data_IF_235400131532
#
_entry.id   IF_235400131532
#
_cell.length_a   1.000
_cell.length_b   1.000
_cell.length_c   1.000
_cell.angle_alpha   90.00
_cell.angle_beta   90.00
_cell.angle_gamma   90.00
#
_symmetry.space_group_name_H-M   'P 1'
#
loop_
_entity.id
_entity.type
_entity.pdbx_description
1 polymer ?
#
# COMPACT_ATOMS: atom_id res chain seq x y z
N UNK A 1 -9.31 -6.84 -20.95
CA UNK A 1 -8.46 -6.15 -19.70
C UNK A 1 -8.98 -6.48 -18.36
N UNK A 2 -8.94 -7.24 -17.50
CA UNK A 2 -9.39 -6.99 -16.59
C UNK A 2 -9.93 -5.84 -15.78
N UNK A 3 -11.24 -5.60 -15.25
CA UNK A 3 -11.28 -3.88 -14.97
C UNK A 3 -10.39 -4.11 -13.42
N UNK A 4 -9.60 -2.59 -13.40
CA UNK A 4 -8.97 -2.52 -12.60
C UNK A 4 -9.32 -0.89 -11.92
N UNK A 5 -8.95 -0.78 -10.85
CA UNK A 5 -9.45 -0.07 -10.19
C UNK A 5 -8.13 1.49 -9.63
N UNK A 6 -7.84 2.46 -9.54
CA UNK A 6 -7.21 3.56 -8.78
C UNK A 6 -7.66 4.01 -7.51
N UNK A 7 -6.62 4.26 -6.86
CA UNK A 7 -7.09 5.52 -5.76
C UNK A 7 -6.50 6.71 -6.07
N UNK A 8 -7.40 7.69 -5.95
CA UNK A 8 -6.74 8.96 -6.15
C UNK A 8 -6.00 9.39 -4.82
N UNK A 9 -4.79 9.94 -5.85
CA UNK A 9 -3.69 11.04 -4.28
C UNK A 9 -4.34 11.63 -3.61
N UNK A 10 -4.59 11.86 -1.84
CA UNK A 10 -4.71 12.77 -1.64
C UNK A 10 -3.44 13.99 -0.74
N UNK A 11 -1.90 13.30 -0.76
CA UNK A 11 -1.34 14.02 -0.40
C UNK A 11 -0.61 14.63 -1.93
N UNK A 12 -0.25 16.24 -1.79
CA UNK A 12 0.42 16.32 -2.55
C UNK A 12 1.86 16.69 -2.60
N UNK A 13 2.68 16.75 -3.74
CA UNK A 13 4.15 16.57 -4.07
C UNK A 13 4.49 17.11 -3.26
N UNK A 14 4.25 18.43 -2.36
CA UNK A 14 5.47 19.17 -1.76
C UNK A 14 5.53 18.43 -0.01
N UNK A 15 4.19 17.78 -0.44
CA UNK A 15 3.94 17.14 1.42
C UNK A 15 4.55 15.73 1.04
N UNK A 16 4.87 15.48 0.34
CA UNK A 16 5.63 13.95 0.34
C UNK A 16 7.16 14.11 0.18
N UNK A 17 7.63 15.59 -0.33
CA UNK A 17 9.10 16.07 -0.27
C UNK A 17 9.44 16.32 0.77
N UNK A 18 8.43 16.84 1.86
CA UNK A 18 8.51 17.50 3.49
C UNK A 18 8.67 15.73 4.26
N UNK A 19 8.26 15.36 3.87
CA UNK A 19 8.15 13.92 4.58
C UNK A 19 9.58 13.07 4.52
N UNK A 20 10.04 13.10 2.76
CA UNK A 20 11.20 12.48 2.98
C UNK A 20 12.30 13.56 3.65
N UNK A 21 12.14 14.79 3.64
CA UNK A 21 13.12 15.83 4.39
C UNK A 21 13.24 15.11 5.45
N UNK A 22 12.13 15.30 5.85
CA UNK A 22 11.96 14.62 7.43
C UNK A 22 12.85 13.34 8.07
N UNK A 23 12.29 12.24 7.31
CA UNK A 23 13.08 10.99 7.05
C UNK A 23 14.13 10.99 7.57
N UNK A 24 14.95 11.40 6.19
CA UNK A 24 16.62 11.72 5.83
C UNK A 24 16.90 12.52 7.06
N UNK A 25 16.55 13.65 7.33
CA UNK A 25 16.71 14.71 8.53
C UNK A 25 17.19 13.60 10.14
N UNK A 26 16.14 12.34 10.19
CA UNK A 26 15.94 11.84 11.39
C UNK A 26 17.14 11.36 12.10
N UNK A 27 17.40 11.54 13.37
CA UNK A 27 18.82 11.51 14.10
C UNK A 27 19.18 9.64 13.55
N UNK A 28 18.65 9.01 13.71
CA UNK A 28 19.11 7.00 13.49
C UNK A 28 19.28 7.43 12.10
N UNK A 29 18.55 7.52 11.15
CA UNK A 29 19.04 7.68 9.53
C UNK A 29 20.46 8.67 9.48
N UNK A 30 20.52 9.50 9.57
CA UNK A 30 21.83 10.34 10.00
C UNK A 30 22.46 9.19 10.55
N UNK A 31 22.35 8.86 11.37
CA UNK A 31 23.71 8.29 12.37
C UNK A 31 24.36 6.24 11.31
N UNK A 32 22.76 6.20 10.64
CA UNK A 32 23.10 4.96 10.03
C UNK A 32 23.83 4.95 8.85
N UNK A 33 23.92 6.12 8.63
CA UNK A 33 24.18 6.74 6.80
C UNK A 33 25.27 7.08 6.91
N UNK A 34 25.96 6.24 6.16
CA UNK A 34 27.39 6.48 5.38
C UNK A 34 27.77 7.65 4.69
N UNK A 35 26.84 7.94 3.81
CA UNK A 35 26.89 9.19 2.91
C UNK A 35 25.69 10.17 2.91
N UNK A 36 25.31 11.28 2.92
CA UNK A 36 24.27 12.36 2.68
C UNK A 36 23.69 11.93 1.37
N UNK A 37 22.89 11.49 1.47
CA UNK A 37 21.67 11.45 0.34
C UNK A 37 20.98 12.75 0.32
N UNK A 38 20.74 12.69 -0.97
CA UNK A 38 19.69 14.04 -1.56
C UNK A 38 18.45 13.80 -2.56
N UNK A 39 17.58 14.27 -2.49
CA UNK A 39 16.38 13.57 -3.18
C UNK A 39 16.90 14.39 -4.51
N UNK A 40 16.74 13.87 -5.55
CA UNK A 40 16.91 14.15 -7.09
C UNK A 40 15.96 14.50 -7.78
N UNK A 41 14.63 13.45 -7.63
CA UNK A 41 13.68 13.97 -8.42
C UNK A 41 12.40 13.17 -7.07
N UNK A 42 11.22 13.14 -8.04
CA UNK A 42 10.30 12.43 -7.04
C UNK A 42 9.11 12.61 -8.35
N UNK A 43 8.31 11.15 -8.50
CA UNK A 43 7.03 11.07 -9.11
C UNK A 43 6.03 10.32 -8.56
N UNK A 44 5.22 10.47 -9.36
CA UNK A 44 3.89 9.74 -9.00
C UNK A 44 3.51 8.73 -9.59
N UNK A 45 3.62 7.48 -8.69
CA UNK A 45 3.48 5.58 -9.42
C UNK A 45 2.39 5.35 -8.47
N UNK A 46 1.71 4.34 -9.16
CA UNK A 46 0.79 3.49 -8.87
C UNK A 46 1.14 2.28 -8.73
N UNK A 47 1.28 1.23 -7.56
CA UNK A 47 1.77 -0.16 -7.03
C UNK A 47 0.50 -0.87 -7.21
N UNK A 48 0.33 -1.91 -7.99
CA UNK A 48 -1.02 -2.81 -7.85
C UNK A 48 -1.29 -3.87 -6.74
N UNK A 49 -1.87 -4.19 -6.38
CA UNK A 49 -2.40 -4.57 -4.99
C UNK A 49 -3.94 -5.76 -5.76
N UNK A 50 -3.76 -6.73 -5.39
CA UNK A 50 -4.81 -7.63 -5.37
C UNK A 50 -6.00 -7.31 -4.22
N UNK A 51 -6.85 -6.59 -4.40
CA UNK A 51 -7.61 -6.59 -3.30
C UNK A 51 -9.18 -7.29 -2.92
N UNK A 52 -9.73 -7.75 -2.15
CA UNK A 52 -10.71 -8.55 -1.60
C UNK A 52 -11.87 -7.70 -1.13
N UNK A 53 -12.69 -8.19 -1.71
CA UNK A 53 -14.19 -7.07 -0.82
C UNK A 53 -14.90 -8.43 0.30
N UNK A 54 -14.59 -8.07 1.55
CA UNK A 54 -14.87 -9.05 2.78
C UNK A 54 -16.11 -8.77 3.30
N UNK A 55 -16.92 -9.47 3.63
CA UNK A 55 -18.06 -9.47 4.50
C UNK A 55 -17.42 -10.79 6.40
N UNK A 56 -17.56 -9.54 7.25
CA UNK A 56 -17.13 -9.93 8.42
C UNK A 56 -18.21 -10.44 9.63
N UNK A 57 -18.61 -11.90 9.85
CA UNK A 57 -19.83 -12.11 10.69
C UNK A 57 -18.82 -12.53 12.00
N UNK A 58 -19.72 -12.34 13.24
CA UNK A 58 -19.32 -12.56 14.39
C UNK A 58 -20.49 -12.89 15.55
N UNK A 59 -20.32 -13.87 16.23
CA UNK A 59 -21.10 -14.16 17.24
C UNK A 59 -22.11 -13.20 18.14
N UNK A 60 -21.18 -11.97 18.68
CA UNK A 60 -21.08 -10.39 19.18
C UNK A 60 -21.58 -9.40 17.92
N UNK A 61 -21.46 -9.72 16.96
CA UNK A 61 -22.14 -8.83 15.72
C UNK A 61 -23.16 -8.71 15.66
N UNK A 62 -24.14 -7.52 16.01
CA UNK A 62 -25.42 -7.39 15.45
C UNK A 62 -25.55 -7.37 13.54
N UNK A 63 -24.70 -7.00 13.20
CA UNK A 63 -24.62 -6.82 11.76
C UNK A 63 -23.15 -7.10 11.60
N UNK A 64 -23.30 -7.33 9.62
CA UNK A 64 -22.17 -8.13 9.09
C UNK A 64 -21.01 -6.68 8.82
N UNK A 65 -19.99 -6.75 9.24
CA UNK A 65 -19.12 -5.54 9.08
C UNK A 65 -18.47 -5.80 7.12
N UNK A 66 -18.72 -5.19 6.57
CA UNK A 66 -18.14 -4.89 4.97
C UNK A 66 -16.85 -4.03 4.93
N UNK A 67 -16.18 -4.43 3.93
CA UNK A 67 -14.99 -4.04 3.66
C UNK A 67 -14.44 -4.67 2.49
N UNK A 68 -12.74 -3.96 2.71
CA UNK A 68 -11.65 -4.14 1.62
C UNK A 68 -10.39 -4.51 2.06
N UNK A 69 -9.97 -5.68 1.65
CA UNK A 69 -8.17 -5.31 2.22
C UNK A 69 -7.72 -5.71 0.70
N UNK A 70 -6.91 -4.70 0.86
CA UNK A 70 -5.98 -4.82 -0.30
C UNK A 70 -4.33 -5.67 -0.07
N UNK A 71 -3.78 -6.57 -0.47
CA UNK A 71 -2.43 -7.00 -0.24
C UNK A 71 -1.40 -6.65 -1.59
N UNK A 72 -0.52 -6.45 -1.33
CA UNK A 72 0.45 -6.13 -2.33
C UNK A 72 1.49 -7.66 -2.23
N UNK A 73 1.62 -8.25 -3.78
CA UNK A 73 1.85 -9.59 -3.78
C UNK A 73 3.58 -9.88 -3.48
N UNK A 74 3.98 -8.59 -3.07
CA UNK A 74 5.46 -8.93 -3.27
C UNK A 74 6.08 -9.04 -1.80
N UNK A 75 5.56 -8.31 -1.18
CA UNK A 75 5.97 -8.06 0.44
C UNK A 75 4.58 -8.20 1.57
N UNK A 76 3.60 -8.44 0.97
CA UNK A 76 2.57 -8.97 1.53
C UNK A 76 1.91 -7.59 2.66
N UNK A 77 2.65 -6.43 2.07
CA UNK A 77 2.28 -5.29 2.51
C UNK A 77 0.97 -5.60 2.20
N UNK A 78 0.14 -4.70 3.25
CA UNK A 78 -1.49 -5.01 3.47
C UNK A 78 -2.32 -3.15 3.57
N UNK A 79 -3.33 -3.32 3.12
CA UNK A 79 -3.70 -2.17 3.01
C UNK A 79 -5.68 -2.31 3.71
N UNK A 80 -6.19 -1.74 4.26
CA UNK A 80 -7.77 -1.92 4.62
C UNK A 80 -8.64 -0.88 4.48
N UNK A 81 -9.36 -0.99 3.78
CA UNK A 81 -10.15 -0.10 3.10
C UNK A 81 -11.59 -0.08 4.04
N UNK A 82 -12.13 0.86 3.85
CA UNK A 82 -13.98 1.09 3.60
C UNK A 82 -14.41 0.59 2.47
N UNK A 83 -15.71 -0.20 3.11
CA UNK A 83 -16.62 -0.51 2.20
C UNK A 83 -16.68 0.55 0.65
N UNK A 84 -17.17 1.64 1.17
CA UNK A 84 -17.60 3.04 0.85
C UNK A 84 -15.95 3.88 -0.21
N UNK A 85 -14.98 3.25 0.13
CA UNK A 85 -13.98 3.84 0.14
C UNK A 85 -13.83 4.18 -1.98
N UNK A 86 -13.85 5.55 -2.17
CA UNK A 86 -14.14 5.83 -3.45
C UNK A 86 -13.06 4.87 -4.77
N UNK A 87 -13.33 4.12 -5.42
CA UNK A 87 -12.55 3.57 -6.31
C UNK A 87 -13.03 3.93 -7.95
N UNK A 88 -11.95 4.65 -8.42
CA UNK A 88 -11.45 5.17 -9.38
C UNK A 88 -11.70 4.14 -10.88
N UNK A 89 -11.85 4.33 -12.02
CA UNK A 89 -11.78 3.24 -12.92
C UNK A 89 -10.27 3.96 -13.42
N UNK A 90 -9.41 2.50 -13.86
CA UNK A 90 -8.24 2.78 -14.78
C UNK A 90 -8.33 3.34 -16.21
N UNK A 91 -7.76 4.24 -16.39
CA UNK A 91 -7.33 5.22 -17.92
C UNK A 91 -6.52 4.50 -18.06
N UNK A 92 -6.60 4.70 -19.69
CA UNK A 92 -5.88 3.80 -20.56
C UNK A 92 -4.45 4.49 -20.90
N UNK A 93 -4.85 5.89 -20.20
CA UNK A 93 -3.46 7.09 -20.30
C UNK A 93 -2.94 6.93 -19.26
N UNK A 94 -2.96 6.19 -18.01
CA UNK A 94 -2.14 5.80 -17.12
C UNK A 94 -0.83 5.03 -16.69
N UNK A 95 0.02 5.31 -16.60
CA UNK A 95 1.27 4.66 -16.55
C UNK A 95 1.26 3.53 -14.95
N UNK A 96 0.58 2.83 -15.53
CA UNK A 96 0.38 1.51 -14.39
C UNK A 96 2.07 0.64 -14.32
N UNK A 97 2.26 0.32 -13.33
CA UNK A 97 3.50 -1.01 -13.08
C UNK A 97 2.50 -2.02 -13.34
N UNK A 98 2.97 -3.33 -13.72
CA UNK A 98 2.69 -4.42 -14.21
C UNK A 98 1.78 -5.16 -12.84
N UNK A 99 1.43 -5.88 -13.00
CA UNK A 99 0.70 -6.84 -11.77
C UNK A 99 1.76 -8.17 -12.03
N UNK A 100 2.35 -7.82 -11.06
CA UNK A 100 3.93 -9.17 -10.50
C UNK A 100 3.43 -9.88 -9.33
N UNK A 101 3.08 -11.33 -9.43
CA UNK A 101 2.35 -12.12 -8.23
C UNK A 101 1.05 -12.46 -8.72
N UNK A 102 0.52 -13.48 -7.44
CA UNK A 102 -0.50 -14.06 -7.64
C UNK A 102 -1.29 -13.76 -6.43
N UNK A 103 -2.66 -13.78 -6.26
CA UNK A 103 -3.62 -13.61 -5.68
C UNK A 103 -3.32 -14.49 -3.83
N UNK A 104 -2.88 -13.43 -2.63
CA UNK A 104 -3.08 -14.60 -1.44
C UNK A 104 -4.29 -13.92 -0.57
N UNK A 105 -5.01 -14.81 -0.51
CA UNK A 105 -6.34 -15.18 -0.07
C UNK A 105 -6.07 -15.24 1.86
N UNK A 106 -4.62 -15.61 2.04
CA UNK A 106 -4.52 -16.63 3.11
C UNK A 106 -3.90 -14.89 4.07
N UNK A 107 -3.04 -13.99 3.29
CA UNK A 107 -2.47 -12.99 4.22
C UNK A 107 -3.55 -12.37 3.99
N UNK A 108 -4.50 -12.10 2.63
CA UNK A 108 -5.66 -11.39 3.06
C UNK A 108 -6.27 -11.35 4.44
N UNK A 109 -6.72 -12.81 4.86
CA UNK A 109 -7.60 -13.40 5.92
C UNK A 109 -7.08 -13.03 7.13
N UNK A 110 -5.95 -13.55 7.51
CA UNK A 110 -4.79 -12.83 8.24
C UNK A 110 -4.77 -11.51 8.78
N UNK A 111 -4.46 -10.67 7.53
CA UNK A 111 -4.62 -9.26 7.95
C UNK A 111 -6.29 -9.10 8.86
N UNK A 112 -7.17 -9.12 8.06
CA UNK A 112 -8.57 -8.72 8.59
C UNK A 112 -8.80 -9.14 10.41
N UNK A 113 -7.96 -10.51 10.27
CA UNK A 113 -8.05 -11.53 11.41
C UNK A 113 -7.53 -10.59 13.03
N UNK A 114 -6.60 -9.80 12.21
CA UNK A 114 -5.70 -9.08 13.44
C UNK A 114 -5.72 -7.91 13.54
N UNK A 115 -6.48 -6.91 12.47
CA UNK A 115 -7.36 -5.64 12.73
C UNK A 115 -8.33 -5.86 13.28
N UNK A 116 -9.12 -6.99 13.50
CA UNK A 116 -10.64 -7.14 13.84
C UNK A 116 -9.72 -7.70 15.47
N UNK A 117 -9.03 -8.65 15.64
CA UNK A 117 -8.51 -8.58 17.38
C UNK A 117 -7.86 -7.51 18.04
N UNK A 118 -7.53 -6.81 17.42
CA UNK A 118 -6.58 -5.70 17.89
C UNK A 118 -8.24 -4.99 18.76
N UNK A 119 -9.14 -4.57 17.99
CA UNK A 119 -10.31 -3.52 18.04
C UNK A 119 -11.44 -4.77 19.40
N UNK A 120 -11.38 -5.32 19.01
CA UNK A 120 -12.20 -6.21 20.01
C UNK A 120 -11.75 -7.04 21.01
N UNK A 121 -10.40 -7.20 21.06
CA UNK A 121 -9.67 -8.02 22.29
C UNK A 121 -10.00 -9.19 22.26
N UNK A 122 -10.69 -9.75 22.14
CA UNK A 122 -11.38 -11.41 22.95
C UNK A 122 -10.92 -12.46 21.04
N UNK A 123 -10.95 -13.34 21.69
CA UNK A 123 -10.68 -14.30 20.88
C UNK A 123 -12.12 -15.58 20.43
N UNK A 124 -13.29 -14.33 19.72
CA UNK A 124 -14.37 -15.04 19.31
C UNK A 124 -14.29 -15.63 17.89
N UNK A 125 -15.35 -16.61 17.35
CA UNK A 125 -15.52 -17.01 16.14
C UNK A 125 -15.59 -15.83 15.43
N UNK A 126 -14.37 -15.46 14.69
CA UNK A 126 -14.69 -14.65 13.50
C UNK A 126 -14.92 -15.32 12.11
N UNK A 127 -15.91 -15.13 10.86
CA UNK A 127 -16.15 -15.83 9.92
C UNK A 127 -15.96 -14.40 8.99
N UNK A 128 -14.84 -14.53 8.38
CA UNK A 128 -14.59 -13.82 7.03
C UNK A 128 -14.71 -14.34 5.65
N UNK A 129 -15.98 -13.80 4.86
CA UNK A 129 -16.14 -14.53 3.38
C UNK A 129 -15.58 -13.49 2.52
N UNK A 130 -15.19 -13.75 1.43
CA UNK A 130 -14.70 -13.00 0.17
C UNK A 130 -15.51 -12.83 -0.79
N UNK A 131 -16.09 -11.91 -1.30
CA UNK A 131 -17.31 -11.91 -2.42
C UNK A 131 -16.67 -11.26 -3.71
N UNK A 132 -15.73 -10.78 -3.91
CA UNK A 132 -14.98 -10.45 -5.06
C UNK A 132 -13.64 -10.20 -5.24
N UNK A 133 -12.49 -10.44 -5.65
CA UNK A 133 -11.34 -9.91 -5.97
C UNK A 133 -10.95 -9.22 -7.16
N UNK A 134 -10.07 -8.31 -7.49
CA UNK A 134 -10.00 -7.44 -8.06
C UNK A 134 -8.46 -6.73 -8.31
N UNK A 135 -8.06 -6.46 -9.70
CA UNK A 135 -6.64 -5.61 -8.84
C UNK A 135 -7.23 -4.08 -8.84
N UNK A 136 -5.89 -3.43 -7.86
CA UNK A 136 -6.44 -2.48 -7.22
C UNK A 136 -5.14 -1.47 -7.19
N UNK A 137 -4.84 -0.78 -7.51
CA UNK A 137 -3.91 0.56 -7.76
C UNK A 137 -3.19 1.69 -6.80
N UNK A 138 -2.83 1.36 -5.99
CA UNK A 138 -2.95 2.79 -4.94
C UNK A 138 -1.38 3.62 -5.85
N UNK A 139 -1.62 5.03 -5.31
CA UNK A 139 -0.52 6.17 -5.28
C UNK A 139 0.02 5.80 -4.29
N UNK A 140 1.57 6.29 -4.86
CA UNK A 140 2.85 6.60 -3.75
C UNK A 140 3.26 7.69 -4.78
N UNK A 141 4.29 8.62 -3.81
CA UNK A 141 5.36 9.24 -4.76
C UNK A 141 6.70 8.52 -4.07
N UNK A 142 7.19 8.17 -4.83
CA UNK A 142 8.62 7.67 -5.20
C UNK A 142 9.93 8.89 -5.22
N UNK A 143 10.05 9.21 -4.27
CA UNK A 143 11.51 9.99 -4.40
C UNK A 143 12.87 9.16 -5.01
N UNK A 144 13.19 9.71 -5.72
CA UNK A 144 14.88 9.61 -5.98
C UNK A 144 16.21 9.91 -5.05
N UNK A 145 16.67 9.31 -4.70
CA UNK A 145 18.06 10.03 -3.66
C UNK A 145 19.22 9.58 -4.50
N UNK A 146 20.10 10.68 -4.60
CA UNK A 146 21.49 10.86 -5.15
C UNK A 146 22.13 10.65 -3.86
N UNK A 147 23.47 9.60 -4.35
CA UNK A 147 24.58 9.25 -3.22
C UNK A 147 24.99 8.60 -4.09
N UNK A 148 25.99 7.40 -3.12
CA UNK A 148 26.71 6.69 -3.74
C UNK A 148 26.30 5.68 -4.86
N UNK A 149 24.82 5.13 -4.19
CA UNK A 149 23.54 4.24 -5.33
C UNK A 149 22.45 5.48 -5.48
N UNK A 150 21.99 4.88 -6.44
CA UNK A 150 20.80 5.48 -6.56
C UNK A 150 19.61 4.76 -6.01
N UNK A 151 18.64 5.42 -4.75
CA UNK A 151 17.59 5.08 -4.09
C UNK A 151 16.44 5.40 -4.05
N UNK A 152 15.76 4.71 -3.23
CA UNK A 152 14.40 5.37 -3.73
C UNK A 152 13.52 5.38 -2.26
N UNK A 153 12.66 6.41 -2.16
CA UNK A 153 12.19 6.32 -0.35
C UNK A 153 10.50 6.40 -1.16
N UNK A 154 9.69 5.33 -1.06
CA UNK A 154 8.04 5.61 -1.53
C UNK A 154 7.49 6.32 -0.32
N UNK A 155 6.37 7.39 -0.65
CA UNK A 155 5.92 7.75 0.25
C UNK A 155 4.08 7.46 -0.11
N UNK A 156 3.82 6.93 0.68
CA UNK A 156 2.01 6.77 0.16
C UNK A 156 1.11 8.01 0.08
N UNK A 157 1.16 8.24 -1.03
CA UNK A 157 0.27 9.41 -1.45
C UNK A 157 -1.52 9.37 -0.58
N UNK A 158 -1.71 8.36 -0.15
CA UNK A 158 -3.39 8.69 0.77
C UNK A 158 -2.68 9.38 2.44
N UNK A 159 -1.57 8.86 2.92
CA UNK A 159 -1.38 8.87 4.45
C UNK A 159 -0.39 9.72 4.38
N UNK A 160 0.52 9.92 3.54
CA UNK A 160 1.83 10.71 3.55
C UNK A 160 3.23 10.28 4.40
N UNK A 161 2.69 8.87 4.37
CA UNK A 161 3.54 8.10 5.40
C UNK A 161 5.12 7.39 4.35
N UNK A 162 6.17 7.67 4.87
CA UNK A 162 7.12 6.77 4.02
C UNK A 162 6.97 5.38 4.70
N UNK A 163 7.14 4.90 3.54
CA UNK A 163 7.22 3.20 3.54
C UNK A 163 8.04 2.35 3.57
N UNK A 164 9.00 1.93 4.14
CA UNK A 164 10.39 1.72 3.81
C UNK A 164 9.74 0.15 3.37
N UNK A 165 8.83 -0.93 3.63
CA UNK A 165 8.12 -1.97 3.36
C UNK A 165 8.06 -2.21 1.73
N UNK A 166 7.36 -1.34 1.18
CA UNK A 166 6.95 -1.27 0.05
C UNK A 166 8.25 -0.71 -1.14
N UNK A 167 9.41 -0.49 -0.37
CA UNK A 167 10.54 -0.47 -1.39
C UNK A 167 10.74 -1.66 -2.06
N UNK A 168 11.11 -2.70 -1.66
CA UNK A 168 11.67 -3.97 -2.06
C UNK A 168 10.72 -4.37 -3.22
N UNK A 169 9.26 -4.06 -3.30
CA UNK A 169 8.11 -4.28 -3.90
C UNK A 169 8.35 -3.35 -5.55
N UNK A 170 8.57 -1.81 -5.38
CA UNK A 170 9.09 -1.39 -6.21
C UNK A 170 10.28 -1.74 -7.01
N UNK A 171 11.29 -2.03 -6.03
CA UNK A 171 12.83 -1.96 -6.91
C UNK A 171 12.56 -3.61 -7.46
N UNK A 172 11.92 -4.41 -7.07
CA UNK A 172 11.33 -5.79 -7.33
C UNK A 172 11.02 -5.62 -9.39
N UNK A 173 10.11 -4.86 -9.05
CA UNK A 173 8.91 -4.42 -10.42
C UNK A 173 9.74 -3.63 -11.50
N UNK A 174 10.54 -2.70 -10.86
CA UNK A 174 11.22 -1.83 -11.85
C UNK A 174 12.57 -2.70 -12.68
N UNK A 175 12.55 -3.57 -11.66
CA UNK A 175 13.67 -4.71 -11.95
C UNK A 175 13.57 -6.14 -13.33
N UNK A 176 12.19 -6.05 -13.30
CA UNK A 176 11.19 -7.09 -14.06
C UNK A 176 10.50 -6.49 -15.23
N UNK A 177 10.52 -5.12 -15.28
CA UNK A 177 9.42 -4.76 -16.38
C UNK A 177 10.67 -4.06 -17.23
#
# INVERSE_FOLDING_TARGET
MKEGYFLKEVVEKGEAIKAIQEYESSFLVRILAKVKKQLSSIELAYLPFWCYEYELTSATLKEAIRGKVAIEPITNTSAILPADYPLHPINKDMNLFPVIGEQDKEAAKETIYWEVFQKERKRKSIDITFNSAFVIYLPFWIGYLKGDKVGILPVDAITGKVDLKLKEAFLKIIHES
#
